data_IF_406437339004
#
_entry.id   IF_406437339004
#
_cell.length_a   1.000
_cell.length_b   1.000
_cell.length_c   1.000
_cell.angle_alpha   90.00
_cell.angle_beta   90.00
_cell.angle_gamma   90.00
#
_symmetry.space_group_name_H-M   'P 1'
#
loop_
_entity.id
_entity.type
_entity.pdbx_description
1 polymer ?
#
# COMPACT_ATOMS: atom_id res chain seq x y z
N UNK A 1 43.82 -52.00 40.11
CA UNK A 1 44.72 -53.19 40.62
C UNK A 1 45.63 -52.72 41.78
N UNK A 2 45.61 -53.42 42.84
CA UNK A 2 47.01 -53.49 44.35
C UNK A 2 47.63 -54.59 44.52
N UNK A 3 48.38 -54.25 45.01
CA UNK A 3 49.60 -55.04 45.19
C UNK A 3 49.56 -54.79 47.02
N UNK A 4 50.00 -55.88 47.31
CA UNK A 4 50.34 -56.29 49.36
C UNK A 4 51.74 -56.32 48.93
N UNK A 5 52.27 -55.34 49.93
CA UNK A 5 54.09 -55.90 50.50
C UNK A 5 53.92 -55.92 51.78
N UNK A 6 55.42 -57.18 51.80
CA UNK A 6 55.39 -57.99 52.77
C UNK A 6 56.10 -57.27 53.85
N UNK A 7 56.58 -57.90 55.35
CA UNK A 7 57.45 -57.91 56.11
C UNK A 7 59.17 -57.23 55.55
N UNK A 8 58.96 -57.70 54.52
CA UNK A 8 60.75 -57.89 54.08
C UNK A 8 60.66 -56.94 52.59
N UNK A 9 59.35 -56.01 52.35
CA UNK A 9 59.06 -55.16 50.95
C UNK A 9 59.10 -55.70 49.49
N UNK A 10 58.69 -57.35 49.89
CA UNK A 10 58.34 -58.01 48.77
C UNK A 10 57.05 -57.64 48.04
N UNK A 11 56.56 -57.62 47.49
CA UNK A 11 55.07 -56.87 46.77
C UNK A 11 54.52 -58.27 46.05
N UNK A 12 53.68 -58.54 46.49
CA UNK A 12 52.35 -60.04 45.73
C UNK A 12 51.96 -59.06 44.67
N UNK A 13 52.01 -60.56 43.67
CA UNK A 13 51.14 -59.92 42.12
C UNK A 13 49.96 -58.98 42.55
N UNK A 14 49.45 -58.21 41.15
CA UNK A 14 48.62 -57.32 41.03
C UNK A 14 47.32 -58.03 41.61
N UNK A 15 46.31 -57.30 41.84
CA UNK A 15 45.15 -57.78 42.13
C UNK A 15 44.51 -58.05 40.68
N UNK A 16 43.34 -58.61 40.64
CA UNK A 16 42.12 -58.68 38.84
C UNK A 16 42.14 -56.77 38.79
N UNK A 17 42.27 -55.90 37.85
CA UNK A 17 41.90 -55.02 37.20
C UNK A 17 40.54 -54.88 37.36
N UNK A 18 39.84 -54.18 38.34
CA UNK A 18 38.16 -53.39 38.96
C UNK A 18 38.37 -52.32 38.42
N UNK A 19 37.39 -52.01 37.13
CA UNK A 19 37.11 -50.28 36.67
C UNK A 19 35.55 -50.23 37.03
N UNK A 20 35.38 -49.07 37.81
CA UNK A 20 33.83 -49.24 38.18
C UNK A 20 33.96 -47.92 36.99
N UNK A 21 32.96 -47.71 36.55
CA UNK A 21 32.33 -46.62 35.55
C UNK A 21 32.07 -45.17 36.19
N UNK A 22 33.04 -44.40 36.24
CA UNK A 22 32.17 -43.23 36.80
C UNK A 22 30.72 -42.63 36.50
N UNK A 23 29.78 -42.55 36.86
CA UNK A 23 28.56 -42.22 36.46
C UNK A 23 28.55 -40.42 35.80
N UNK A 24 27.69 -39.92 34.97
CA UNK A 24 27.64 -38.97 34.26
C UNK A 24 27.05 -38.11 35.21
N UNK A 25 26.58 -36.79 35.06
CA UNK A 25 25.80 -35.90 36.27
C UNK A 25 24.99 -35.65 35.30
N UNK A 26 23.62 -35.46 36.24
CA UNK A 26 22.60 -34.73 35.33
C UNK A 26 22.84 -33.38 34.60
N UNK A 27 21.82 -32.77 33.84
CA UNK A 27 22.28 -31.14 33.10
C UNK A 27 22.10 -30.58 34.05
N UNK A 28 22.81 -29.43 34.11
CA UNK A 28 22.47 -28.64 34.94
C UNK A 28 22.33 -27.15 34.43
N UNK A 29 21.55 -25.90 34.41
CA UNK A 29 21.28 -24.33 34.22
C UNK A 29 20.53 -24.79 32.70
N UNK A 30 19.66 -25.60 32.78
CA UNK A 30 18.74 -25.40 32.12
C UNK A 30 17.50 -24.44 32.14
N UNK A 31 17.58 -23.56 30.77
CA UNK A 31 16.46 -22.47 30.53
C UNK A 31 15.54 -22.75 29.42
N UNK A 32 14.19 -22.69 29.04
CA UNK A 32 13.32 -22.69 28.88
C UNK A 32 12.89 -21.06 28.49
N UNK A 33 12.98 -20.62 26.99
CA UNK A 33 12.39 -19.18 26.60
C UNK A 33 11.28 -19.56 25.63
N UNK A 34 10.47 -18.89 26.08
CA UNK A 34 9.44 -19.04 25.12
C UNK A 34 8.67 -17.44 24.39
N UNK A 35 8.51 -18.62 23.32
CA UNK A 35 8.12 -17.69 21.95
C UNK A 35 7.12 -17.78 21.13
N UNK A 36 6.75 -17.55 20.38
CA UNK A 36 5.46 -17.47 19.77
C UNK A 36 5.21 -19.19 19.16
N UNK A 37 4.18 -19.84 19.25
CA UNK A 37 4.17 -21.27 19.18
C UNK A 37 5.61 -22.28 19.18
N UNK A 38 6.52 -21.59 20.30
CA UNK A 38 7.57 -22.24 20.26
C UNK A 38 8.42 -22.38 21.58
N UNK A 39 9.27 -23.39 22.41
CA UNK A 39 10.28 -22.70 23.51
C UNK A 39 11.53 -23.43 22.66
N UNK A 40 12.34 -22.25 23.39
CA UNK A 40 13.82 -22.19 23.47
C UNK A 40 14.64 -22.87 24.79
N UNK A 41 15.08 -24.48 24.53
CA UNK A 41 15.43 -24.93 25.60
C UNK A 41 16.93 -24.69 25.11
N UNK A 42 17.91 -24.39 26.29
CA UNK A 42 19.16 -24.66 26.52
C UNK A 42 20.03 -24.91 27.63
N UNK A 43 20.91 -25.44 27.96
CA UNK A 43 21.65 -26.16 29.06
C UNK A 43 23.06 -26.08 29.17
N UNK A 44 24.03 -26.58 30.29
CA UNK A 44 24.98 -26.76 30.13
C UNK A 44 25.62 -28.33 29.64
N UNK A 45 26.67 -28.66 28.99
CA UNK A 45 27.44 -29.70 28.43
C UNK A 45 27.61 -30.32 29.65
N UNK A 46 27.47 -31.69 29.45
CA UNK A 46 27.96 -32.63 30.80
C UNK A 46 29.09 -33.61 29.97
N UNK A 47 30.12 -33.37 30.56
CA UNK A 47 31.35 -34.23 30.81
C UNK A 47 30.94 -35.65 30.39
N UNK A 48 31.30 -36.26 29.18
CA UNK A 48 30.59 -37.85 29.13
C UNK A 48 29.62 -38.11 28.85
N UNK A 49 29.24 -37.37 28.06
CA UNK A 49 27.45 -37.31 27.20
C UNK A 49 27.51 -37.36 25.88
N UNK A 50 27.08 -38.14 25.24
CA UNK A 50 27.00 -38.58 23.83
C UNK A 50 25.49 -37.78 23.34
N UNK A 51 24.44 -37.89 24.21
CA UNK A 51 23.21 -37.49 23.35
C UNK A 51 22.70 -37.08 24.71
N UNK A 52 21.53 -36.22 24.49
CA UNK A 52 20.62 -35.80 25.29
C UNK A 52 19.23 -35.93 25.30
N UNK A 53 18.07 -36.69 26.12
CA UNK A 53 17.03 -36.34 26.00
C UNK A 53 15.94 -35.38 26.29
N UNK A 54 15.37 -35.11 25.62
CA UNK A 54 14.71 -33.37 26.41
C UNK A 54 12.66 -34.19 26.66
N UNK A 55 12.27 -33.57 27.67
CA UNK A 55 11.22 -34.33 27.77
C UNK A 55 10.41 -33.01 28.04
N UNK A 56 8.56 -33.27 28.20
CA UNK A 56 7.96 -32.17 28.62
C UNK A 56 7.28 -32.98 29.86
N UNK A 57 7.51 -32.09 30.88
CA UNK A 57 6.71 -32.53 32.00
C UNK A 57 5.26 -32.24 31.81
N UNK A 58 4.07 -33.21 31.52
CA UNK A 58 3.19 -33.35 31.56
C UNK A 58 2.33 -33.00 32.54
N UNK A 59 2.70 -33.76 33.63
CA UNK A 59 2.42 -33.63 35.29
C UNK A 59 3.39 -33.87 35.96
N UNK A 60 3.61 -33.76 37.65
CA UNK A 60 4.25 -33.92 38.60
C UNK A 60 5.37 -35.28 38.17
N UNK A 61 4.46 -36.64 37.98
CA UNK A 61 5.04 -37.59 38.08
C UNK A 61 5.09 -38.18 36.24
N UNK A 62 4.90 -37.19 35.67
CA UNK A 62 4.66 -38.33 33.93
C UNK A 62 5.50 -36.96 32.58
N UNK A 63 6.41 -37.55 32.14
CA UNK A 63 6.77 -36.98 31.51
C UNK A 63 6.74 -37.67 29.84
N UNK A 64 6.62 -36.90 29.07
CA UNK A 64 6.84 -37.27 27.32
C UNK A 64 8.34 -36.97 26.82
N UNK A 65 8.79 -37.96 26.22
CA UNK A 65 10.01 -37.65 25.20
C UNK A 65 9.91 -36.82 23.99
N UNK A 66 10.42 -35.84 23.92
CA UNK A 66 9.85 -34.68 22.73
C UNK A 66 11.04 -35.37 21.63
N UNK A 67 11.87 -35.40 22.07
CA UNK A 67 13.80 -35.31 21.12
C UNK A 67 14.86 -35.85 21.87
N UNK A 68 15.84 -36.65 21.13
CA UNK A 68 17.20 -36.96 21.39
C UNK A 68 17.85 -36.17 20.93
N UNK A 69 18.93 -35.58 21.37
CA UNK A 69 20.01 -34.67 20.64
C UNK A 69 21.08 -35.03 21.22
N UNK A 70 21.94 -34.63 20.28
CA UNK A 70 23.44 -34.08 20.46
C UNK A 70 24.15 -32.85 21.05
N UNK A 71 23.03 -31.70 20.64
CA UNK A 71 23.59 -30.40 21.20
C UNK A 71 23.30 -29.93 22.27
N UNK A 72 23.45 -29.02 23.26
CA UNK A 72 22.85 -28.01 24.76
C UNK A 72 21.95 -27.22 24.38
N UNK A 73 21.07 -27.68 23.16
CA UNK A 73 19.90 -26.78 23.18
C UNK A 73 19.27 -27.42 21.94
N UNK A 74 17.96 -26.93 22.12
CA UNK A 74 16.87 -27.82 21.16
C UNK A 74 15.39 -26.42 21.19
N UNK A 75 14.74 -26.01 20.10
CA UNK A 75 13.61 -25.21 19.90
C UNK A 75 12.70 -26.13 19.72
N UNK A 76 11.52 -26.42 20.89
CA UNK A 76 10.12 -26.99 20.66
C UNK A 76 9.75 -26.23 20.19
N UNK A 77 8.68 -26.65 18.90
CA UNK A 77 7.45 -26.32 17.79
C UNK A 77 6.52 -26.34 17.86
N UNK A 78 5.55 -25.87 17.50
CA UNK A 78 4.09 -26.32 17.36
C UNK A 78 3.24 -26.87 18.65
N UNK A 79 3.68 -25.96 19.99
CA UNK A 79 2.95 -25.92 21.10
C UNK A 79 2.10 -24.77 21.12
N UNK A 80 1.15 -25.14 21.55
CA UNK A 80 -0.45 -24.57 22.15
C UNK A 80 -0.12 -23.31 22.63
N UNK A 81 -0.56 -22.26 22.15
CA UNK A 81 -0.53 -20.68 23.24
C UNK A 81 -0.44 -20.45 23.87
N UNK A 82 -0.23 -19.72 25.12
CA UNK A 82 -1.33 -18.90 26.14
C UNK A 82 -0.85 -20.33 27.43
N UNK A 83 -0.04 -21.27 27.74
CA UNK A 83 -0.04 -22.11 28.19
C UNK A 83 1.50 -22.43 29.11
N UNK A 84 1.67 -22.57 29.90
CA UNK A 84 3.06 -23.08 30.76
C UNK A 84 3.41 -24.41 30.53
N UNK A 85 4.52 -24.32 29.69
CA UNK A 85 5.23 -25.56 29.67
C UNK A 85 6.42 -25.53 30.31
N UNK A 86 6.93 -26.80 31.16
CA UNK A 86 7.96 -27.48 31.90
C UNK A 86 8.78 -28.73 30.84
N UNK A 87 10.00 -28.10 30.95
CA UNK A 87 10.84 -29.59 30.50
C UNK A 87 11.89 -29.69 31.29
N UNK A 88 12.30 -31.17 31.33
CA UNK A 88 13.50 -31.59 31.95
C UNK A 88 14.56 -32.16 31.24
N UNK A 89 15.60 -32.39 31.19
CA UNK A 89 16.72 -32.71 30.14
C UNK A 89 17.37 -33.60 30.87
N UNK A 90 17.91 -34.92 30.26
CA UNK A 90 18.57 -35.92 30.96
C UNK A 90 19.60 -36.16 29.59
N UNK A 91 20.88 -36.76 30.04
CA UNK A 91 21.98 -36.83 29.27
C UNK A 91 22.39 -38.20 29.36
N UNK A 92 22.99 -38.94 28.23
CA UNK A 92 23.16 -40.17 28.21
C UNK A 92 24.77 -40.24 27.65
N UNK A 93 25.20 -41.26 28.04
CA UNK A 93 26.71 -41.54 27.84
C UNK A 93 27.10 -42.62 26.76
N UNK A 94 28.00 -42.99 26.73
CA UNK A 94 28.73 -44.33 25.11
C UNK A 94 28.22 -45.46 25.23
N UNK A 95 27.26 -45.85 26.74
CA UNK A 95 26.70 -47.26 27.03
C UNK A 95 25.03 -47.22 26.91
N UNK A 96 24.63 -46.00 26.99
CA UNK A 96 23.43 -45.45 26.77
C UNK A 96 22.82 -45.54 28.43
N UNK A 97 23.47 -45.65 29.11
CA UNK A 97 22.80 -45.22 30.39
C UNK A 97 22.35 -43.56 30.45
N UNK A 98 21.33 -43.16 30.92
CA UNK A 98 20.64 -42.32 31.48
C UNK A 98 20.96 -41.91 32.79
N UNK A 99 20.95 -40.22 32.85
CA UNK A 99 20.93 -39.70 34.12
C UNK A 99 19.52 -39.66 34.85
N UNK A 100 19.46 -39.32 35.74
CA UNK A 100 18.66 -38.53 36.42
C UNK A 100 18.06 -37.31 35.79
N UNK A 101 16.74 -37.00 35.69
CA UNK A 101 16.31 -35.67 34.93
C UNK A 101 17.40 -34.59 35.46
N UNK A 102 17.18 -32.90 34.82
CA UNK A 102 17.82 -31.79 35.53
C UNK A 102 16.70 -31.58 36.51
N UNK A 103 16.30 -30.33 37.26
CA UNK A 103 15.66 -29.35 37.84
C UNK A 103 14.10 -28.66 36.25
N UNK A 104 13.40 -28.57 36.17
CA UNK A 104 12.87 -28.24 35.48
C UNK A 104 12.72 -26.83 35.01
N UNK A 105 12.53 -26.07 34.03
CA UNK A 105 12.34 -25.19 33.78
C UNK A 105 10.74 -25.07 33.28
N UNK A 106 10.64 -24.26 33.64
CA UNK A 106 9.28 -23.35 33.13
C UNK A 106 9.33 -22.44 32.28
N UNK A 107 8.23 -22.27 31.32
CA UNK A 107 7.72 -20.57 30.64
C UNK A 107 6.52 -21.02 29.94
N UNK A 108 6.12 -19.37 29.75
CA UNK A 108 4.65 -19.48 28.98
C UNK A 108 4.99 -19.49 27.72
N UNK A 109 4.07 -20.14 26.40
CA UNK A 109 4.10 -20.36 25.11
C UNK A 109 3.49 -18.93 24.82
N UNK A 110 4.31 -18.02 23.91
CA UNK A 110 3.80 -16.64 24.08
C UNK A 110 2.50 -16.36 22.51
N UNK A 111 1.76 -15.77 23.40
CA UNK A 111 0.57 -16.01 21.92
C UNK A 111 1.26 -14.52 20.96
N UNK A 112 0.43 -15.26 19.69
CA UNK A 112 0.91 -14.42 18.48
C UNK A 112 0.61 -12.49 18.38
N UNK A 113 1.52 -11.66 18.11
CA UNK A 113 1.23 -10.29 17.84
C UNK A 113 -0.37 -10.83 17.29
N UNK A 114 -1.35 -9.98 17.75
CA UNK A 114 -2.45 -9.50 17.47
C UNK A 114 -2.75 -7.96 17.29
N UNK A 115 -3.04 -7.39 16.35
CA UNK A 115 -3.69 -6.17 16.04
C UNK A 115 -4.51 -5.78 16.03
N UNK A 116 -5.06 -4.41 16.80
CA UNK A 116 -6.42 -3.65 16.73
C UNK A 116 -6.21 -1.95 16.23
N UNK A 117 -7.12 -1.91 15.48
CA UNK A 117 -6.76 -0.30 14.81
C UNK A 117 -7.78 0.70 15.89
N UNK A 118 -6.52 1.39 16.69
CA UNK A 118 -7.51 2.11 17.78
C UNK A 118 -8.07 3.34 16.66
N UNK A 119 -7.51 4.01 15.64
CA UNK A 119 -7.84 5.00 14.84
C UNK A 119 -7.24 4.79 13.73
N UNK A 120 -8.61 6.05 12.76
CA UNK A 120 -8.57 6.08 11.60
C UNK A 120 -8.60 7.38 11.11
N UNK A 121 -8.16 8.24 10.41
CA UNK A 121 -8.09 9.42 10.07
C UNK A 121 -7.87 9.54 8.58
N UNK A 122 -8.61 10.58 8.30
CA UNK A 122 -8.09 11.16 6.92
C UNK A 122 -7.53 12.52 6.54
N UNK A 123 -6.22 13.00 6.33
CA UNK A 123 -5.75 14.12 6.30
C UNK A 123 -5.69 14.59 5.02
N UNK A 124 -6.51 15.64 4.70
CA UNK A 124 -6.62 16.13 3.79
C UNK A 124 -6.81 17.85 3.44
N UNK A 125 -6.33 18.75 2.72
CA UNK A 125 -5.95 19.99 3.01
C UNK A 125 -7.59 20.43 2.41
N UNK A 126 -8.84 20.21 2.14
CA UNK A 126 -9.70 20.92 1.95
C UNK A 126 -10.47 21.01 2.99
N UNK A 127 -10.27 20.13 4.00
CA UNK A 127 -10.98 19.80 5.39
C UNK A 127 -12.41 19.83 5.83
N UNK A 128 -12.51 18.91 4.14
CA UNK A 128 -13.85 18.13 3.92
C UNK A 128 -14.24 16.59 4.28
N UNK A 129 -13.09 16.35 4.38
CA UNK A 129 -13.22 14.90 5.06
C UNK A 129 -13.67 14.23 3.40
N UNK A 130 -13.30 14.12 2.56
CA UNK A 130 -13.35 13.64 1.63
C UNK A 130 -12.13 13.59 0.60
N UNK A 131 -11.72 12.69 -0.07
CA UNK A 131 -10.54 13.02 -1.11
C UNK A 131 -11.01 13.54 -2.87
N UNK A 132 -10.57 14.98 -2.50
CA UNK A 132 -11.34 15.60 -3.70
C UNK A 132 -10.18 15.45 -5.26
N UNK A 133 -10.53 15.77 -6.63
CA UNK A 133 -9.80 15.57 -7.53
C UNK A 133 -8.33 16.86 -7.15
N UNK A 134 -7.81 16.11 -8.24
CA UNK A 134 -6.21 16.70 -8.51
C UNK A 134 -5.52 17.45 -6.17
N UNK A 135 -6.47 17.01 -5.61
CA UNK A 135 -5.54 16.54 -4.11
C UNK A 135 -5.14 15.34 -3.73
N UNK A 136 -3.87 15.69 -2.99
CA UNK A 136 -3.39 14.84 -2.43
C UNK A 136 -3.49 15.00 -0.54
N UNK A 137 -3.98 13.44 -0.55
CA UNK A 137 -3.77 13.50 1.18
C UNK A 137 -3.70 12.12 1.85
N UNK A 138 -3.87 11.91 2.71
CA UNK A 138 -3.09 10.67 3.53
C UNK A 138 -3.93 9.98 4.88
N UNK A 139 -4.02 8.74 4.93
CA UNK A 139 -4.75 7.89 5.82
C UNK A 139 -3.34 8.11 7.03
N UNK A 140 -3.81 8.24 8.19
CA UNK A 140 -3.69 7.75 9.34
C UNK A 140 -4.21 7.06 9.94
N UNK A 141 -3.18 5.45 10.52
CA UNK A 141 -3.70 5.15 11.10
C UNK A 141 -3.21 4.83 12.26
N UNK A 142 -3.72 4.24 13.81
CA UNK A 142 -3.23 4.54 15.18
C UNK A 142 -2.81 2.71 14.99
N UNK A 143 -2.41 1.52 15.37
CA UNK A 143 -2.10 0.33 15.08
C UNK A 143 -1.32 -0.39 16.58
N UNK A 144 -2.29 -0.92 17.44
CA UNK A 144 -2.02 -1.29 18.37
C UNK A 144 -2.52 -2.88 18.50
N UNK A 145 -0.19 -3.16 19.11
CA UNK A 145 -0.05 -5.03 19.02
C UNK A 145 -0.86 -5.21 20.33
N UNK A 146 -2.02 -5.72 20.49
CA UNK A 146 -2.33 -6.12 21.92
C UNK A 146 -2.30 -7.90 21.99
N UNK A 147 -1.49 -8.12 20.99
CA UNK A 147 -0.64 -9.78 21.52
C UNK A 147 0.71 -9.99 22.54
N UNK A 148 0.73 -10.47 22.91
CA UNK A 148 2.00 -10.65 24.18
C UNK A 148 3.13 -11.11 23.50
N UNK A 149 3.42 -11.02 22.16
CA UNK A 149 4.74 -11.09 21.25
C UNK A 149 4.63 -10.07 20.25
N UNK A 150 6.06 -9.19 20.53
CA UNK A 150 6.61 -8.29 19.18
C UNK A 150 5.79 -8.87 17.67
N UNK A 151 6.20 -8.09 16.51
CA UNK A 151 5.74 -8.64 15.59
C UNK A 151 6.74 -7.63 14.57
N UNK A 152 7.31 -8.31 13.54
CA UNK A 152 8.51 -7.99 12.91
C UNK A 152 8.25 -8.28 11.27
N UNK A 153 8.95 -6.96 10.80
CA UNK A 153 8.41 -6.69 9.63
C UNK A 153 7.22 -6.50 8.88
N UNK A 154 6.34 -5.37 10.14
CA UNK A 154 4.73 -5.27 10.09
C UNK A 154 5.02 -4.41 8.23
N UNK A 155 3.79 -4.77 7.70
CA UNK A 155 3.22 -4.19 6.58
C UNK A 155 2.23 -3.77 6.33
N UNK A 156 2.23 -2.83 6.02
CA UNK A 156 0.78 -1.93 6.24
C UNK A 156 0.35 -1.18 4.33
N UNK A 157 -0.41 -2.03 3.72
CA UNK A 157 -1.22 -1.89 2.10
C UNK A 157 -2.41 -1.58 2.97
N UNK A 158 -2.57 -0.33 1.79
CA UNK A 158 -4.39 -0.37 1.37
C UNK A 158 -4.58 -1.00 0.32
N UNK A 159 -5.85 -1.40 0.04
CA UNK A 159 -6.33 -2.61 -1.55
C UNK A 159 -7.09 -1.74 -1.28
N UNK A 160 -7.88 -1.38 -2.70
CA UNK A 160 -9.16 -0.89 -3.21
C UNK A 160 -9.66 -1.81 -3.18
N UNK A 161 -11.07 -2.33 -2.68
CA UNK A 161 -12.28 -2.67 -3.34
C UNK A 161 -12.89 -2.89 -4.23
N UNK A 162 -13.36 -1.50 -4.61
CA UNK A 162 -14.24 -0.90 -5.89
C UNK A 162 -12.70 -0.24 -6.23
N UNK A 163 -12.78 -0.62 -7.84
CA UNK A 163 -11.77 -0.05 -8.24
C UNK A 163 -12.33 1.15 -9.01
N UNK A 164 -11.38 2.02 -8.75
CA UNK A 164 -11.58 3.28 -9.38
C UNK A 164 -10.08 3.86 -10.08
N UNK A 165 -10.06 4.49 -11.21
CA UNK A 165 -8.34 4.25 -12.09
C UNK A 165 -7.40 5.52 -11.69
N UNK A 166 -8.88 6.55 -10.60
CA UNK A 166 -8.83 7.62 -11.08
C UNK A 166 -8.28 8.03 -9.11
N UNK A 167 -7.95 7.12 -8.57
CA UNK A 167 -7.13 7.14 -7.09
C UNK A 167 -5.81 6.30 -7.05
N UNK A 168 -4.60 7.24 -7.12
CA UNK A 168 -3.51 6.34 -6.54
C UNK A 168 -3.63 6.51 -4.84
N UNK A 169 -2.81 4.97 -4.86
CA UNK A 169 -2.34 5.01 -3.65
C UNK A 169 -0.94 4.39 -3.44
N UNK A 170 -0.39 5.45 -2.03
CA UNK A 170 0.89 4.88 -1.78
C UNK A 170 1.31 3.79 -1.67
N UNK A 171 2.93 3.58 -1.88
CA UNK A 171 3.88 2.71 -1.43
C UNK A 171 3.65 2.19 -0.11
N UNK A 172 3.03 0.94 0.10
CA UNK A 172 3.06 -0.09 1.59
C UNK A 172 4.12 0.33 2.21
N UNK A 173 3.96 1.13 3.72
CA UNK A 173 4.63 1.47 4.96
C UNK A 173 5.10 0.09 5.59
N UNK A 174 6.22 0.20 5.74
CA UNK A 174 7.44 -1.01 6.91
C UNK A 174 7.40 -0.46 7.89
N UNK A 175 7.34 -1.38 9.49
CA UNK A 175 7.85 -0.53 10.45
C UNK A 175 8.65 -2.70 10.51
N UNK A 176 9.70 -2.15 11.21
CA UNK A 176 10.86 -3.18 11.54
C UNK A 176 10.41 -4.10 12.52
N UNK A 177 9.66 -3.48 13.50
CA UNK A 177 9.13 -4.13 15.13
C UNK A 177 7.99 -3.25 15.56
N UNK A 178 7.11 -3.84 15.77
CA UNK A 178 6.36 -3.15 16.67
C UNK A 178 5.69 -4.23 17.80
N UNK A 179 6.54 -3.58 18.87
CA UNK A 179 6.43 -4.32 20.48
C UNK A 179 4.82 -5.01 20.63
N UNK A 180 5.36 -5.76 22.14
CA UNK A 180 3.85 -5.68 22.21
C UNK A 180 3.31 -4.78 23.44
N UNK A 181 2.04 -4.45 23.59
CA UNK A 181 1.11 -3.50 24.57
C UNK A 181 1.48 -1.84 23.56
N UNK A 182 2.10 -1.96 22.62
CA UNK A 182 2.46 -0.66 22.03
C UNK A 182 1.52 -0.33 21.12
N UNK A 183 1.53 0.61 20.67
CA UNK A 183 0.91 1.52 18.98
C UNK A 183 1.67 2.37 18.66
N UNK A 184 1.52 2.27 17.24
CA UNK A 184 2.47 2.71 16.34
C UNK A 184 1.38 3.52 15.27
N UNK A 185 1.56 4.53 14.46
CA UNK A 185 0.97 5.52 13.80
C UNK A 185 1.62 5.23 12.18
N UNK A 186 0.75 4.84 11.38
CA UNK A 186 1.09 4.87 9.82
C UNK A 186 0.61 5.92 9.54
N UNK A 187 1.16 6.46 8.38
CA UNK A 187 0.72 7.29 7.06
C UNK A 187 0.78 6.41 5.90
N UNK A 188 -0.20 6.59 4.77
CA UNK A 188 -0.60 5.86 3.54
C UNK A 188 -0.55 7.44 2.81
N UNK A 189 -0.16 7.79 1.95
CA UNK A 189 -0.47 8.77 0.94
C UNK A 189 -1.62 8.27 -0.16
N UNK A 190 -2.29 9.24 -0.38
CA UNK A 190 -3.34 8.70 -1.26
C UNK A 190 -3.88 9.88 -2.25
N UNK A 191 -3.85 9.81 -3.52
CA UNK A 191 -4.18 11.00 -4.35
C UNK A 191 -5.34 10.71 -5.27
N UNK A 192 -6.21 11.91 -5.42
CA UNK A 192 -7.45 12.44 -6.21
C UNK A 192 -6.72 12.49 -7.76
N UNK A 193 -6.73 11.87 -8.92
CA UNK A 193 -6.52 12.42 -10.22
C UNK A 193 -7.50 13.87 -10.71
N UNK A 194 -7.33 14.52 -11.50
CA UNK A 194 -8.43 15.08 -12.01
C UNK A 194 -9.39 14.71 -12.84
N UNK A 195 -9.79 13.37 -13.10
CA UNK A 195 -10.79 12.58 -13.99
C UNK A 195 -11.31 11.85 -12.25
N UNK A 196 -11.28 12.00 -10.96
CA UNK A 196 -12.08 11.73 -10.18
C UNK A 196 -13.20 12.01 -10.28
N UNK A 197 -14.12 10.58 -10.11
CA UNK A 197 -15.75 10.67 -9.66
C UNK A 197 -15.82 10.77 -8.62
N UNK A 198 -17.16 11.61 -8.11
CA UNK A 198 -17.69 11.65 -7.13
C UNK A 198 -18.57 10.58 -6.46
N UNK A 199 -18.62 9.86 -5.25
CA UNK A 199 -19.13 9.00 -4.71
C UNK A 199 -17.97 8.25 -3.97
N UNK A 200 -18.56 7.00 -2.76
CA UNK A 200 -18.02 6.46 -2.04
C UNK A 200 -17.10 5.44 -2.81
N UNK A 201 -15.88 5.23 -2.30
CA UNK A 201 -14.85 4.66 -2.43
C UNK A 201 -14.26 3.61 -1.36
N UNK A 202 -14.36 2.49 -1.44
CA UNK A 202 -13.88 1.07 -0.06
C UNK A 202 -12.75 0.75 -0.28
N UNK A 203 -12.47 0.65 1.07
CA UNK A 203 -10.86 -0.10 0.62
C UNK A 203 -10.57 -1.04 1.94
N UNK A 204 -9.77 -1.88 1.92
CA UNK A 204 -9.63 -2.81 2.71
C UNK A 204 -7.72 -2.41 3.43
N UNK A 205 -7.68 -2.33 4.73
CA UNK A 205 -6.46 -2.42 5.14
C UNK A 205 -6.01 -3.54 5.22
N UNK A 206 -4.56 -3.78 4.54
CA UNK A 206 -3.89 -5.47 4.91
C UNK A 206 -2.47 -4.63 5.68
N UNK A 207 -2.87 -5.53 6.66
CA UNK A 207 -1.70 -6.01 7.61
C UNK A 207 -0.85 -7.64 7.64
N UNK A 208 0.56 -7.27 7.03
CA UNK A 208 0.98 -8.24 7.43
C UNK A 208 2.56 -8.24 7.87
N UNK A 209 3.18 -9.48 8.82
CA UNK A 209 4.64 -9.26 9.55
C UNK A 209 4.98 -10.78 9.05
N UNK A 210 6.41 -10.64 9.36
CA UNK A 210 6.94 -11.98 9.56
C UNK A 210 6.90 -13.11 10.28
N UNK A 211 5.66 -12.58 11.45
CA UNK A 211 4.91 -13.58 12.00
C UNK A 211 3.75 -13.97 11.46
N UNK A 212 3.20 -15.10 11.17
CA UNK A 212 1.98 -15.81 11.00
C UNK A 212 0.82 -14.60 11.67
N UNK A 213 0.66 -13.62 11.22
CA UNK A 213 -0.35 -12.87 12.24
C UNK A 213 -1.85 -13.57 11.44
N UNK A 214 -2.68 -13.77 12.38
CA UNK A 214 -4.05 -14.01 12.54
C UNK A 214 -4.59 -12.54 12.38
N UNK A 215 -5.28 -11.46 11.46
CA UNK A 215 -6.10 -11.02 11.67
C UNK A 215 -7.10 -11.40 11.66
N UNK A 216 -8.28 -12.25 12.35
CA UNK A 216 -9.15 -12.36 12.65
C UNK A 216 -10.78 -11.78 11.43
N UNK A 217 -9.87 -10.48 11.39
CA UNK A 217 -11.67 -9.52 10.60
C UNK A 217 -10.30 -8.74 9.52
N UNK A 218 -10.60 -8.97 8.00
CA UNK A 218 -10.15 -7.62 7.23
C UNK A 218 -10.94 -6.04 7.45
N UNK A 219 -10.19 -5.32 8.08
CA UNK A 219 -10.27 -3.76 8.42
C UNK A 219 -10.82 -2.96 7.07
N UNK A 220 -11.99 -2.81 6.62
CA UNK A 220 -12.88 -2.23 5.66
C UNK A 220 -12.70 -0.95 6.00
N UNK A 221 -13.18 0.19 5.33
CA UNK A 221 -13.17 1.52 5.59
C UNK A 221 -13.70 2.20 4.30
N UNK A 222 -14.54 3.20 4.47
CA UNK A 222 -14.78 3.73 2.77
C UNK A 222 -14.35 5.47 2.96
N UNK A 223 -14.30 5.67 1.97
CA UNK A 223 -13.78 7.58 1.80
C UNK A 223 -14.93 7.84 0.67
N UNK A 224 -15.36 8.65 0.83
CA UNK A 224 -16.02 10.29 -0.55
C UNK A 224 -14.82 10.80 -0.65
N UNK A 225 -15.38 10.76 -2.59
CA UNK A 225 -14.53 11.46 -3.07
C UNK A 225 -15.04 12.16 -3.93
N UNK A 226 -15.03 13.54 -4.53
CA UNK A 226 -15.46 14.64 -4.69
C UNK A 226 -14.68 15.04 -6.40
N UNK A 227 -15.64 15.10 -7.59
CA UNK A 227 -14.91 15.58 -8.65
C UNK A 227 -15.26 16.51 -8.87
N UNK A 228 -14.14 17.44 -9.66
CA UNK A 228 -14.12 18.87 -9.83
C UNK A 228 -15.65 19.31 -10.49
N UNK A 229 -15.56 20.39 -10.51
CA UNK A 229 -16.44 21.10 -10.92
C UNK A 229 -16.50 21.30 -12.70
N UNK A 230 -17.06 20.81 -13.51
CA UNK A 230 -16.69 21.03 -14.51
C UNK A 230 -16.97 22.53 -15.11
N UNK A 231 -16.39 22.52 -16.10
CA UNK A 231 -16.66 24.41 -16.77
C UNK A 231 -17.38 23.65 -18.13
N UNK A 232 -18.47 24.76 -18.28
CA UNK A 232 -19.55 24.95 -19.03
C UNK A 232 -18.84 25.89 -20.70
N UNK A 233 -18.46 25.43 -21.67
CA UNK A 233 -17.76 26.02 -22.77
C UNK A 233 -19.03 26.46 -23.82
N UNK A 234 -18.93 27.35 -24.21
CA UNK A 234 -20.28 27.59 -25.63
C UNK A 234 -19.12 28.76 -26.31
N UNK A 235 -19.43 28.71 -27.59
CA UNK A 235 -19.48 29.89 -28.53
C UNK A 235 -20.32 30.73 -28.17
N UNK A 236 -20.02 31.57 -27.55
CA UNK A 236 -21.32 32.75 -27.34
C UNK A 236 -21.68 33.52 -28.43
N UNK A 237 -20.70 33.93 -28.92
CA UNK A 237 -20.61 34.71 -30.05
C UNK A 237 -19.60 35.28 -31.40
N UNK A 238 -20.38 35.15 -32.23
CA UNK A 238 -19.25 35.70 -33.33
C UNK A 238 -19.59 36.42 -34.69
N UNK A 239 -18.78 36.95 -35.22
CA UNK A 239 -18.68 38.05 -35.98
C UNK A 239 -18.00 38.18 -37.59
N UNK A 240 -17.98 38.17 -38.81
CA UNK A 240 -17.14 38.55 -39.74
C UNK A 240 -16.92 39.71 -39.88
N UNK A 241 -15.84 40.14 -40.11
CA UNK A 241 -15.34 42.00 -40.60
C UNK A 241 -14.23 41.05 -41.65
N UNK A 242 -14.74 42.47 -42.65
CA UNK A 242 -13.56 42.65 -43.77
C UNK A 242 -13.21 43.75 -44.11
N UNK A 243 -11.77 44.36 -44.69
CA UNK A 243 -10.95 45.32 -44.13
C UNK A 243 -11.52 46.33 -44.62
N UNK A 244 -13.18 46.68 -45.34
CA UNK A 244 -14.01 48.21 -45.92
C UNK A 244 -15.04 48.00 -44.60
N UNK A 245 -15.13 47.33 -43.73
CA UNK A 245 -16.30 47.43 -42.61
C UNK A 245 -17.70 47.17 -43.48
N UNK A 246 -17.76 46.39 -43.99
CA UNK A 246 -18.93 46.07 -44.56
C UNK A 246 -19.34 44.81 -44.19
N UNK A 247 -20.89 44.09 -43.87
CA UNK A 247 -20.99 42.83 -43.97
C UNK A 247 -20.94 41.83 -44.46
N UNK A 248 -20.71 42.88 -46.15
CA UNK A 248 -20.77 42.28 -47.62
C UNK A 248 -19.29 40.84 -47.08
N UNK A 249 -19.45 39.49 -47.82
CA UNK A 249 -18.17 38.69 -47.64
C UNK A 249 -17.86 38.42 -49.34
N UNK A 250 -17.31 39.27 -50.11
CA UNK A 250 -17.25 38.64 -50.80
C UNK A 250 -16.19 37.42 -51.40
N UNK A 251 -16.60 36.79 -52.74
CA UNK A 251 -16.24 35.35 -52.48
C UNK A 251 -14.74 35.68 -53.15
N UNK A 252 -13.87 34.78 -52.84
CA UNK A 252 -12.49 34.44 -52.94
C UNK A 252 -11.76 35.94 -52.30
N UNK A 253 -12.05 36.36 -51.06
CA UNK A 253 -11.71 37.40 -50.37
C UNK A 253 -10.90 37.10 -48.83
N UNK A 254 -10.07 37.42 -48.67
CA UNK A 254 -9.78 36.95 -47.16
C UNK A 254 -10.60 38.25 -46.02
N UNK A 255 -11.43 37.17 -45.01
CA UNK A 255 -11.72 38.10 -44.09
C UNK A 255 -11.79 37.38 -42.66
N UNK A 256 -12.16 37.88 -41.33
CA UNK A 256 -11.64 37.67 -40.04
C UNK A 256 -13.19 37.71 -39.54
N UNK A 257 -12.68 36.14 -39.35
CA UNK A 257 -13.80 35.66 -38.43
C UNK A 257 -13.48 35.74 -37.15
N UNK A 258 -14.21 36.39 -36.41
CA UNK A 258 -13.71 36.86 -34.49
C UNK A 258 -14.95 36.22 -33.89
N UNK A 259 -14.43 34.69 -33.01
CA UNK A 259 -15.29 34.24 -31.83
C UNK A 259 -15.11 34.41 -30.51
N UNK A 260 -16.23 34.35 -29.64
CA UNK A 260 -16.23 34.50 -28.40
C UNK A 260 -16.45 33.30 -27.99
N UNK A 261 -15.47 32.45 -26.92
CA UNK A 261 -15.92 31.64 -26.16
C UNK A 261 -16.31 31.97 -25.15
N UNK A 262 -17.00 31.76 -24.16
CA UNK A 262 -17.46 32.14 -23.06
C UNK A 262 -17.40 30.75 -22.28
N UNK A 263 -17.19 30.96 -20.80
CA UNK A 263 -17.36 29.59 -19.58
C UNK A 263 -18.95 29.98 -18.99
N UNK A 264 -19.51 29.32 -19.17
CA UNK A 264 -21.36 29.83 -18.79
C UNK A 264 -21.34 28.27 -17.64
N UNK A 265 -20.46 27.67 -17.27
CA UNK A 265 -20.37 26.61 -16.13
C UNK A 265 -20.08 27.07 -14.87
N UNK A 266 -20.33 26.43 -13.87
CA UNK A 266 -19.77 26.92 -12.39
C UNK A 266 -18.26 26.57 -12.15
N UNK A 267 -17.62 25.36 -12.76
CA UNK A 267 -16.52 25.39 -12.44
C UNK A 267 -15.30 25.88 -13.90
N UNK A 268 -14.27 25.99 -13.43
CA UNK A 268 -13.15 26.83 -13.84
C UNK A 268 -12.83 26.07 -15.01
N UNK A 269 -11.82 26.62 -15.93
CA UNK A 269 -11.30 25.70 -17.12
C UNK A 269 -10.07 26.21 -16.72
N UNK A 270 -8.58 25.39 -17.05
CA UNK A 270 -7.29 25.49 -16.64
C UNK A 270 -6.88 25.87 -18.57
N UNK A 271 -7.38 25.55 -19.20
CA UNK A 271 -7.74 25.75 -20.86
C UNK A 271 -8.70 24.99 -21.20
N UNK A 272 -8.54 25.53 -22.89
CA UNK A 272 -9.52 24.99 -23.98
C UNK A 272 -8.83 25.48 -25.59
N UNK A 273 -9.53 24.14 -26.00
CA UNK A 273 -8.82 24.35 -27.32
C UNK A 273 -10.16 24.66 -28.22
N UNK A 274 -10.06 24.92 -28.98
CA UNK A 274 -10.51 25.57 -30.15
C UNK A 274 -10.17 24.83 -32.03
N UNK A 275 -10.78 23.49 -32.28
CA UNK A 275 -10.55 23.32 -33.91
C UNK A 275 -11.56 23.53 -34.78
N UNK A 276 -11.26 23.92 -35.61
CA UNK A 276 -11.98 25.23 -37.01
C UNK A 276 -11.92 23.68 -38.07
N UNK A 277 -12.84 22.84 -38.02
CA UNK A 277 -12.74 21.92 -39.43
C UNK A 277 -12.94 22.58 -40.59
N UNK A 278 -11.96 22.00 -41.50
CA UNK A 278 -12.10 22.70 -42.66
C UNK A 278 -13.19 22.12 -43.70
N UNK A 279 -14.37 22.88 -44.37
CA UNK A 279 -14.74 22.67 -44.93
C UNK A 279 -14.89 23.15 -46.55
N UNK A 280 -15.55 22.95 -47.46
CA UNK A 280 -15.60 23.24 -49.17
C UNK A 280 -15.84 24.55 -49.18
N UNK A 281 -16.61 25.74 -47.77
CA UNK A 281 -16.95 26.82 -48.27
C UNK A 281 -16.00 27.86 -47.85
N UNK A 282 -15.28 27.84 -47.33
CA UNK A 282 -13.95 28.68 -47.22
C UNK A 282 -12.63 28.46 -46.83
N UNK A 283 -11.45 28.56 -46.72
CA UNK A 283 -10.04 28.11 -46.46
C UNK A 283 -9.52 28.99 -45.42
N UNK A 284 -8.33 28.50 -44.77
CA UNK A 284 -7.85 29.39 -43.48
C UNK A 284 -6.72 29.59 -43.44
N UNK A 285 -5.87 30.81 -44.89
CA UNK A 285 -4.52 30.93 -45.00
C UNK A 285 -3.91 30.94 -43.34
N UNK A 286 -2.65 30.17 -43.55
CA UNK A 286 -1.86 30.64 -42.39
C UNK A 286 -2.00 30.62 -41.02
N UNK A 287 -2.97 29.59 -41.31
CA UNK A 287 -3.99 29.23 -39.53
C UNK A 287 -3.63 28.20 -39.50
N UNK A 288 -3.44 27.15 -38.27
CA UNK A 288 -2.85 25.90 -37.94
C UNK A 288 -4.55 24.84 -37.82
N UNK A 289 -5.15 25.43 -37.70
CA UNK A 289 -6.36 24.30 -37.52
C UNK A 289 -7.00 24.64 -35.85
N UNK A 290 -6.26 24.46 -34.90
CA UNK A 290 -6.57 24.87 -33.89
C UNK A 290 -5.82 26.25 -33.28
N UNK A 291 -6.81 26.52 -32.28
CA UNK A 291 -6.07 27.67 -30.98
C UNK A 291 -6.53 27.13 -29.44
N UNK A 292 -5.30 27.39 -28.81
CA UNK A 292 -5.51 27.11 -27.35
C UNK A 292 -5.97 28.40 -26.48
N UNK A 293 -6.91 28.10 -25.64
CA UNK A 293 -7.50 29.41 -25.03
C UNK A 293 -6.59 29.44 -23.29
N UNK A 294 -6.50 30.69 -23.13
CA UNK A 294 -6.06 30.62 -21.63
C UNK A 294 -7.46 29.77 -20.80
N UNK A 295 -6.96 29.90 -19.39
CA UNK A 295 -7.55 29.74 -18.11
C UNK A 295 -9.19 30.47 -18.23
N UNK A 296 -9.89 30.24 -18.05
CA UNK A 296 -11.61 30.61 -17.39
C UNK A 296 -12.35 30.61 -16.10
N UNK A 297 -12.60 31.40 -15.48
CA UNK A 297 -12.93 31.25 -14.44
C UNK A 297 -14.74 31.16 -14.75
N UNK A 298 -15.78 30.90 -14.11
CA UNK A 298 -17.04 31.15 -14.21
C UNK A 298 -17.28 32.63 -14.81
N UNK A 299 -17.63 32.46 -15.80
CA UNK A 299 -18.29 34.12 -16.52
C UNK A 299 -17.71 34.40 -17.21
N UNK A 300 -16.56 34.25 -17.60
CA UNK A 300 -15.41 34.77 -18.33
C UNK A 300 -15.59 34.63 -19.64
N UNK A 301 -14.97 35.35 -20.71
CA UNK A 301 -15.00 35.01 -22.12
C UNK A 301 -13.70 35.31 -22.84
N UNK A 302 -13.34 34.99 -24.07
CA UNK A 302 -12.21 35.14 -25.07
C UNK A 302 -12.58 35.31 -25.87
N UNK A 303 -12.04 36.70 -26.84
CA UNK A 303 -12.14 36.73 -28.27
C UNK A 303 -11.12 37.00 -29.00
N UNK A 304 -10.95 35.78 -30.20
CA UNK A 304 -10.36 35.61 -30.98
C UNK A 304 -10.70 35.34 -32.28
N UNK A 305 -9.45 35.44 -33.13
CA UNK A 305 -9.30 35.79 -34.47
C UNK A 305 -8.91 34.96 -35.51
N UNK A 306 -9.96 34.55 -36.66
CA UNK A 306 -9.35 33.35 -37.77
C UNK A 306 -9.56 34.23 -38.87
N UNK A 307 -8.46 34.14 -39.94
CA UNK A 307 -8.20 34.64 -40.97
C UNK A 307 -9.04 33.34 -41.90
N UNK A 308 -10.03 33.77 -42.64
CA UNK A 308 -10.51 32.97 -43.99
C UNK A 308 -10.79 33.59 -45.34
N UNK A 309 -10.29 31.92 -46.11
CA UNK A 309 -10.88 32.60 -47.21
C UNK A 309 -11.97 31.88 -47.78
N UNK A 310 -12.87 32.70 -48.25
CA UNK A 310 -14.15 32.53 -48.55
C UNK A 310 -14.26 32.50 -50.05
N UNK A 311 -14.84 31.13 -50.23
CA UNK A 311 -14.53 29.83 -51.65
C UNK A 311 -16.18 29.84 -51.95
N UNK A 312 -17.15 29.82 -50.77
CA UNK A 312 -18.95 29.94 -51.37
C UNK A 312 -19.76 31.21 -51.15
N UNK A 313 -20.95 31.22 -51.57
CA UNK A 313 -21.89 32.40 -51.15
C UNK A 313 -22.56 32.09 -49.53
N UNK A 314 -22.35 30.53 -49.48
CA UNK A 314 -22.98 30.19 -47.99
C UNK A 314 -21.93 29.93 -47.56
N UNK A 315 -21.62 30.09 -46.21
CA UNK A 315 -20.42 30.07 -45.41
C UNK A 315 -21.01 29.28 -44.18
N UNK A 316 -20.78 28.15 -43.64
CA UNK A 316 -20.42 27.38 -42.46
C UNK A 316 -19.23 27.40 -41.69
N UNK A 317 -18.98 26.96 -40.74
CA UNK A 317 -17.87 26.99 -39.94
C UNK A 317 -18.61 25.63 -38.92
N UNK A 318 -17.84 24.58 -38.80
CA UNK A 318 -17.95 24.01 -37.95
C UNK A 318 -16.70 23.93 -37.10
N UNK A 319 -17.15 24.23 -35.51
CA UNK A 319 -16.41 24.55 -34.85
C UNK A 319 -16.16 23.42 -33.20
N UNK A 320 -15.16 22.33 -32.96
CA UNK A 320 -14.77 21.57 -32.01
C UNK A 320 -14.20 22.68 -30.67
N UNK A 321 -15.21 22.46 -29.51
CA UNK A 321 -14.30 22.88 -28.07
C UNK A 321 -14.34 21.88 -27.28
N UNK A 322 -13.18 22.24 -27.19
CA UNK A 322 -12.36 20.69 -26.15
C UNK A 322 -12.02 21.83 -24.63
N UNK A 323 -13.08 21.40 -23.93
CA UNK A 323 -12.18 21.77 -22.42
C UNK A 323 -10.71 20.62 -21.75
N UNK A 324 -10.50 21.02 -20.66
CA UNK A 324 -9.61 20.11 -19.73
C UNK A 324 -9.58 19.43 -19.39
N UNK A 325 -10.63 18.67 -19.57
CA UNK A 325 -11.61 17.61 -18.90
C UNK A 325 -11.66 16.59 -19.94
N UNK A 326 -11.73 16.28 -21.25
CA UNK A 326 -11.46 16.39 -22.73
C UNK A 326 -12.99 16.49 -22.92
N UNK A 327 -13.60 17.24 -22.81
CA UNK A 327 -15.49 17.24 -23.09
C UNK A 327 -14.76 18.30 -24.21
N UNK A 328 -15.33 17.82 -25.44
CA UNK A 328 -15.65 18.63 -26.96
C UNK A 328 -17.51 18.40 -27.10
N UNK A 329 -17.46 19.77 -27.57
CA UNK A 329 -18.91 20.51 -28.31
C UNK A 329 -18.34 20.95 -29.02
N UNK A 330 -19.09 20.33 -30.26
CA UNK A 330 -19.23 20.89 -31.49
C UNK A 330 -20.39 21.73 -31.97
N UNK A 331 -20.43 22.87 -32.85
CA UNK A 331 -20.77 23.73 -33.07
C UNK A 331 -20.69 24.50 -34.30
N UNK A 332 -22.20 24.20 -35.06
CA UNK A 332 -21.73 24.87 -36.47
C UNK A 332 -22.39 26.35 -36.11
N UNK A 333 -21.39 27.03 -36.91
CA UNK A 333 -21.48 28.50 -37.38
C UNK A 333 -22.46 28.95 -38.56
N UNK A 334 -23.58 29.72 -38.78
CA UNK A 334 -23.82 29.97 -39.80
C UNK A 334 -23.40 31.45 -40.47
N UNK A 335 -22.72 31.37 -41.38
CA UNK A 335 -21.88 33.19 -41.84
C UNK A 335 -22.79 33.46 -42.82
N UNK A 336 -23.83 34.04 -42.81
CA UNK A 336 -24.71 34.92 -43.49
C UNK A 336 -23.98 35.88 -44.71
N UNK A 337 -23.60 35.48 -45.93
CA UNK A 337 -23.49 36.19 -46.92
C UNK A 337 -24.77 37.36 -47.56
N UNK A 338 -24.18 38.31 -47.47
CA UNK A 338 -25.65 39.27 -48.35
C UNK A 338 -26.11 38.91 -49.34
N UNK A 339 -26.69 38.24 -49.79
CA UNK A 339 -27.69 38.56 -51.60
C UNK A 339 -27.23 39.48 -52.10
N UNK A 340 -26.52 39.68 -52.71
CA UNK A 340 -26.17 40.74 -54.22
C UNK A 340 -27.98 41.28 -54.41
N UNK A 341 -27.91 42.43 -53.92
CA UNK A 341 -29.17 43.09 -54.61
C UNK A 341 -28.87 43.91 -56.16
N UNK A 342 -28.98 42.80 -57.17
CA UNK A 342 -29.06 43.67 -58.19
C UNK A 342 -30.27 44.84 -58.16
N UNK A 343 -29.72 46.00 -58.30
CA UNK A 343 -30.62 47.09 -58.18
C UNK A 343 -31.43 46.72 -59.99
N UNK A 344 -32.86 46.69 -60.29
CA UNK A 344 -33.11 46.77 -61.75
C UNK A 344 -32.56 48.31 -62.17
N UNK A 345 -32.44 47.70 -63.21
CA UNK A 345 -31.80 48.57 -64.41
C UNK A 345 -33.39 49.29 -65.04
#
# INVERSE_FOLDING_TARGET
>A
EVTSVDQFGVESDRSNTHCSKVPIKSPTGVTADGDVASMHLNWNSVPGAIYYQVYEQVSPDSTVLIQKVKSTQLTVRDLDYGIDKCFVITALDGDGSETAPSIESCNAVLDPPHFTIQKMNIIEPSGNNALDANETGSFEFAIFNDGQSPAHQVQLSIIPINQNPHIEIGEPVILDTLLAGRIEFFEIQMKGLLKLEAGENKFELKITSQEKIILEESYQFAVDAKSVIPPKLIIADFAIANDFGTQYIPKNEQVTLTIRVQNVGEGFTEFAEVLLLENRSFTTPGFAGIITLPAMNPGDYIDFEIPIMTLQDNIFADLELTDYLDKTVTQRLELETMKHYRAPI
#
